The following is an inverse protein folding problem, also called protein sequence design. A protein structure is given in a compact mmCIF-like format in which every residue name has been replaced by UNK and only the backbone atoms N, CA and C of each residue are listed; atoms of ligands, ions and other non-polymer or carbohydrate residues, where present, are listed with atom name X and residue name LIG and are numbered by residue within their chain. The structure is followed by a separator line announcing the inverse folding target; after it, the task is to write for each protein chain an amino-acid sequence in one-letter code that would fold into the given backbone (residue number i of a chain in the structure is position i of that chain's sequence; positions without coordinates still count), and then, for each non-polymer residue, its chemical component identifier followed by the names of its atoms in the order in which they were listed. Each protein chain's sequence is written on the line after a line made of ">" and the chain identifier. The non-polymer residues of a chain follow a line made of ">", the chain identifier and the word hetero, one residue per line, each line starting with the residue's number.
data_IF_787986289362
#
_entry.id   IF_787986289362
#
_cell.length_a   1.000
_cell.length_b   1.000
_cell.length_c   1.000
_cell.angle_alpha   90.00
_cell.angle_beta   90.00
_cell.angle_gamma   90.00
#
_symmetry.space_group_name_H-M   'P 1'
#
loop_
_entity.id
_entity.type
_entity.pdbx_description
1 polymer ?
#
# COMPACT_ATOMS: atom_id res chain seq x y z
N UNK A 1 -5.72 5.08 -10.26
CA UNK A 1 -5.63 5.94 -9.85
C UNK A 1 -5.45 6.75 -10.67
N UNK A 2 -4.13 7.71 -11.71
CA UNK A 2 -3.73 8.75 -12.32
C UNK A 2 -4.82 8.95 -13.43
N UNK A 3 -5.22 8.33 -13.64
CA UNK A 3 -6.25 8.24 -15.22
C UNK A 3 -7.67 8.41 -14.51
N UNK A 4 -7.75 7.73 -13.02
CA UNK A 4 -9.38 7.78 -12.40
C UNK A 4 -9.26 9.35 -11.69
N UNK A 5 -7.74 10.52 -11.99
CA UNK A 5 -7.80 11.75 -10.81
C UNK A 5 -7.79 11.62 -9.91
N UNK A 6 -6.90 10.59 -9.40
CA UNK A 6 -6.04 10.76 -8.23
C UNK A 6 -5.02 11.37 -8.35
N UNK A 7 -4.05 12.04 -7.23
CA UNK A 7 -2.64 12.06 -6.63
C UNK A 7 -2.03 11.37 -6.16
N UNK A 8 -1.30 10.33 -6.64
CA UNK A 8 -0.93 9.57 -5.84
C UNK A 8 0.26 10.07 -5.11
N UNK A 9 0.41 10.09 -3.62
CA UNK A 9 1.48 10.11 -2.89
C UNK A 9 2.07 9.62 -2.66
N UNK A 10 1.56 7.98 -2.37
CA UNK A 10 2.62 6.57 -2.11
C UNK A 10 1.67 5.48 -2.35
N UNK A 11 2.42 4.86 -3.22
CA UNK A 11 1.92 3.22 -2.92
C UNK A 11 3.30 2.58 -2.45
N UNK A 12 3.66 1.43 -1.51
CA UNK A 12 4.42 0.69 -1.08
C UNK A 12 3.78 -0.41 -0.09
N UNK A 13 4.57 -1.43 -0.45
CA UNK A 13 4.55 -3.02 -0.06
C UNK A 13 5.75 -3.13 1.27
N UNK A 14 5.26 -3.41 2.44
CA UNK A 14 5.73 -3.16 3.68
C UNK A 14 5.14 -4.85 4.59
N UNK A 15 6.82 -5.25 4.81
CA UNK A 15 6.21 -6.00 5.79
C UNK A 15 5.04 -5.73 7.02
N UNK A 16 4.28 -7.03 7.26
CA UNK A 16 3.43 -6.78 7.90
C UNK A 16 3.69 -6.77 9.29
N UNK A 17 4.86 -7.25 9.69
CA UNK A 17 5.31 -7.30 11.41
C UNK A 17 6.00 -5.98 11.81
N UNK A 18 6.36 -5.54 10.82
CA UNK A 18 7.78 -4.23 11.08
C UNK A 18 7.48 -3.18 10.75
N UNK A 19 6.73 -3.23 9.49
CA UNK A 19 6.53 -1.99 8.87
C UNK A 19 7.90 -1.46 7.79
N UNK A 20 8.86 -2.22 7.78
CA UNK A 20 10.41 -2.11 7.00
C UNK A 20 9.58 -2.79 5.01
N UNK A 21 10.49 -2.45 4.46
CA UNK A 21 10.08 -2.75 3.37
C UNK A 21 10.26 -4.06 2.80
N UNK A 22 9.07 -4.41 1.99
CA UNK A 22 8.80 -5.72 2.58
C UNK A 22 10.42 -6.66 1.54
N UNK A 23 10.57 -8.05 1.85
CA UNK A 23 11.12 -8.68 1.31
C UNK A 23 10.62 -10.06 0.50
N UNK A 24 11.18 -10.47 -0.40
CA UNK A 24 10.40 -11.10 -1.22
C UNK A 24 10.35 -12.94 -0.27
N UNK A 25 11.21 -13.05 0.70
CA UNK A 25 10.75 -14.04 1.70
C UNK A 25 9.37 -13.66 2.71
N UNK A 26 8.94 -12.58 2.83
CA UNK A 26 8.01 -12.37 3.51
C UNK A 26 6.28 -13.01 2.73
N UNK A 27 6.19 -13.91 3.68
CA UNK A 27 4.40 -14.38 3.26
C UNK A 27 3.47 -13.65 4.04
N UNK A 28 3.89 -12.51 4.97
CA UNK A 28 2.44 -11.66 5.30
C UNK A 28 3.09 -10.19 4.88
N UNK A 29 2.44 -9.49 3.84
CA UNK A 29 2.67 -8.12 3.46
C UNK A 29 1.19 -7.29 3.97
N UNK A 30 1.93 -6.09 3.71
CA UNK A 30 0.21 -4.89 3.44
C UNK A 30 0.89 -3.97 2.57
N UNK A 31 -0.07 -4.18 1.87
CA UNK A 31 0.14 -2.50 1.07
C UNK A 31 -0.55 -1.40 1.49
N UNK A 32 0.46 -0.63 1.80
CA UNK A 32 0.14 0.98 1.86
C UNK A 32 0.01 1.58 0.76
N UNK A 33 -1.39 2.82 0.87
CA UNK A 33 -1.97 3.73 -0.30
C UNK A 33 -2.08 4.70 0.59
N UNK A 34 -1.44 6.08 -0.38
CA UNK A 34 -1.69 7.22 -0.02
C UNK A 34 -2.19 7.67 -1.39
N UNK A 35 -3.25 8.77 -1.38
CA UNK A 35 -3.76 9.57 -2.56
C UNK A 35 -4.81 10.76 -2.40
N UNK A 36 -4.43 11.83 -2.90
CA UNK A 36 -5.52 12.77 -2.81
C UNK A 36 -6.55 12.85 -4.23
N UNK A 37 -7.49 13.30 -3.65
CA UNK A 37 -8.65 13.21 -4.56
C UNK A 37 -9.55 14.82 -4.39
N UNK A 38 -8.57 16.01 -5.33
CA UNK A 38 -9.14 16.77 -5.47
C UNK A 38 -8.02 17.70 -4.08
N UNK A 39 -9.26 18.16 -2.90
CA UNK A 39 -8.50 18.59 -1.50
C UNK A 39 -8.78 17.32 -0.52
N UNK A 40 -9.17 16.59 -0.81
CA UNK A 40 -9.40 15.19 0.48
C UNK A 40 -8.37 14.19 0.37
N UNK A 41 -7.86 13.91 1.30
CA UNK A 41 -6.55 12.78 1.40
C UNK A 41 -6.69 11.77 1.85
N UNK A 42 -7.14 11.06 1.02
CA UNK A 42 -7.81 9.41 1.02
C UNK A 42 -6.15 8.28 1.11
N UNK A 43 -6.46 7.53 2.37
CA UNK A 43 -5.43 6.40 3.19
C UNK A 43 -6.51 5.22 2.86
N UNK A 44 -5.48 4.33 2.51
CA UNK A 44 -6.13 2.69 2.79
C UNK A 44 -4.89 1.62 2.64
N UNK A 45 -5.37 0.44 2.94
CA UNK A 45 -4.16 -0.62 3.22
C UNK A 45 -5.26 -2.09 3.02
N UNK A 46 -4.22 -2.78 1.93
CA UNK A 46 -4.37 -4.15 2.22
C UNK A 46 -3.62 -5.30 2.37
N UNK A 47 -4.25 -6.34 3.30
CA UNK A 47 -3.23 -7.38 3.35
C UNK A 47 -3.03 -8.02 2.75
N UNK A 48 -2.04 -8.61 2.61
CA UNK A 48 -1.76 -10.29 1.39
C UNK A 48 -1.16 -10.92 2.02
N UNK A 49 -1.45 -12.28 2.25
CA UNK A 49 -1.01 -13.55 2.39
C UNK A 49 -0.87 -14.46 1.51
N UNK A 50 0.40 -14.62 1.32
CA UNK A 50 0.90 -16.18 1.05
C UNK A 50 0.42 -17.41 1.43
N UNK A 51 -0.49 -18.06 1.14
CA UNK A 51 -0.48 -19.68 1.25
C UNK A 51 -0.13 -20.91 0.29
N UNK A 52 0.97 -21.17 0.75
CA UNK A 52 1.70 -21.96 -0.02
C UNK A 52 0.56 -23.64 0.11
#
# INVERSE_FOLDING_TARGET
>A
LISSGFDVEYVSFRSMETLSPAAQSDDKVILLVAAWLGKTRLIDNLQLISRH
#
